data_IF_476514434541
#
_entry.id   IF_476514434541
#
_cell.length_a   1.000
_cell.length_b   1.000
_cell.length_c   1.000
_cell.angle_alpha   90.00
_cell.angle_beta   90.00
_cell.angle_gamma   90.00
#
_symmetry.space_group_name_H-M   'P 1'
#
loop_
_entity.id
_entity.type
_entity.pdbx_description
1 polymer ?
#
# COMPACT_ATOMS: atom_id res chain seq x y z
N UNK A 1 -2.91 -1.75 26.03
CA UNK A 1 -3.22 -2.35 24.59
C UNK A 1 -2.27 -2.98 23.96
N UNK A 2 -2.91 -4.30 23.33
CA UNK A 2 -1.52 -5.39 22.70
C UNK A 2 -0.93 -4.87 21.90
N UNK A 3 0.38 -5.20 21.59
CA UNK A 3 1.17 -4.54 20.11
C UNK A 3 0.72 -5.18 19.03
N UNK A 4 -0.42 -5.85 18.88
CA UNK A 4 -0.89 -6.63 17.67
C UNK A 4 -2.17 -5.92 17.38
N UNK A 5 -2.62 -5.00 18.48
CA UNK A 5 -4.32 -4.10 18.40
C UNK A 5 -3.59 -2.83 17.54
N UNK A 6 -2.32 -2.68 17.91
CA UNK A 6 -1.83 -1.28 18.20
C UNK A 6 -1.54 -1.25 16.70
N UNK A 7 -0.89 -2.38 15.97
CA UNK A 7 -0.61 -2.40 14.54
C UNK A 7 -1.47 -2.57 13.86
N UNK A 8 -3.10 -3.16 13.83
CA UNK A 8 -4.12 -3.21 13.13
C UNK A 8 -5.02 -1.90 13.37
N UNK A 9 -4.47 -0.71 14.26
CA UNK A 9 -5.26 0.66 14.28
C UNK A 9 -4.31 1.44 13.08
N UNK A 10 -2.82 0.93 13.71
CA UNK A 10 -1.50 2.08 12.44
C UNK A 10 -2.37 1.32 10.93
N UNK A 11 -2.05 0.27 10.39
CA UNK A 11 -2.77 -0.42 9.64
C UNK A 11 -4.04 0.05 8.86
N UNK A 12 -4.71 0.51 9.91
CA UNK A 12 -6.16 0.44 9.63
C UNK A 12 -6.39 2.15 9.06
N UNK A 13 -5.57 2.93 10.58
CA UNK A 13 -5.06 4.61 9.31
C UNK A 13 -4.53 4.32 7.93
N UNK A 14 -3.67 3.59 7.84
CA UNK A 14 -2.65 3.69 6.47
C UNK A 14 -3.25 3.46 5.78
N UNK A 15 -4.87 2.61 5.79
CA UNK A 15 -5.81 2.33 4.59
C UNK A 15 -6.83 2.68 4.14
N UNK A 16 -6.93 3.99 5.81
CA UNK A 16 -7.98 4.83 5.78
C UNK A 16 -7.09 6.16 4.39
N UNK A 17 -5.18 6.12 4.95
CA UNK A 17 -5.24 7.26 3.87
C UNK A 17 -5.04 6.96 2.59
N UNK A 18 -5.26 5.39 2.25
CA UNK A 18 -5.05 4.81 0.72
C UNK A 18 -6.41 5.38 0.18
N UNK A 19 -7.62 5.32 0.93
CA UNK A 19 -8.79 6.12 0.28
C UNK A 19 -9.43 7.47 0.41
N UNK A 20 -8.29 7.97 1.14
CA UNK A 20 -8.17 9.36 0.91
C UNK A 20 -7.44 9.66 0.22
N UNK A 21 -6.34 9.28 -0.49
CA UNK A 21 -5.64 9.30 -1.41
C UNK A 21 -6.40 8.84 -3.14
N UNK A 22 -7.09 8.32 -3.08
CA UNK A 22 -7.69 7.71 -4.00
C UNK A 22 -9.32 8.84 -4.17
N UNK A 23 -9.87 9.15 -3.14
CA UNK A 23 -10.69 10.05 -3.77
C UNK A 23 -10.24 11.63 -3.85
N UNK A 24 -8.80 11.54 -3.02
CA UNK A 24 -8.61 13.03 -3.67
C UNK A 24 -7.65 12.73 -5.74
N UNK A 25 -7.57 12.23 -6.20
CA UNK A 25 -6.98 12.30 -7.55
C UNK A 25 -8.33 11.74 -7.99
N UNK A 26 -9.72 11.35 -7.22
CA UNK A 26 -11.10 11.41 -8.47
C UNK A 26 -11.51 12.73 -8.44
N UNK A 27 -11.09 13.59 -7.28
CA UNK A 27 -12.08 14.81 -7.06
C UNK A 27 -11.03 15.82 -7.91
N UNK A 28 -10.01 15.42 -8.43
CA UNK A 28 -9.17 16.87 -9.59
C UNK A 28 -9.37 16.04 -10.92
N UNK A 29 -9.82 14.97 -11.37
CA UNK A 29 -10.41 14.28 -12.94
C UNK A 29 -9.30 13.63 -12.86
N UNK A 30 -8.36 13.02 -12.13
CA UNK A 30 -6.82 12.34 -12.67
C UNK A 30 -7.29 11.42 -13.86
N UNK A 31 -8.04 10.23 -13.21
CA UNK A 31 -8.87 9.23 -13.99
C UNK A 31 -9.85 9.89 -15.34
N UNK A 32 -10.41 10.65 -15.43
CA UNK A 32 -11.05 10.84 -16.47
C UNK A 32 -9.94 11.25 -17.47
N UNK A 33 -8.91 12.16 -17.06
CA UNK A 33 -7.97 12.71 -18.11
C UNK A 33 -7.09 11.83 -18.36
N UNK A 34 -6.63 10.78 -17.38
CA UNK A 34 -6.01 9.33 -18.13
C UNK A 34 -6.61 8.59 -19.02
N UNK A 35 -8.15 8.46 -19.03
CA UNK A 35 -9.04 7.99 -19.85
C UNK A 35 -9.01 8.38 -21.27
N UNK A 36 -9.40 10.03 -21.33
CA UNK A 36 -9.03 10.46 -22.44
C UNK A 36 -8.24 10.95 -23.55
N UNK A 37 -6.99 10.14 -23.12
CA UNK A 37 -5.71 9.91 -23.68
C UNK A 37 -6.11 8.52 -24.45
N UNK A 38 -6.87 8.00 -24.39
CA UNK A 38 -7.26 6.83 -25.15
C UNK A 38 -8.32 6.24 -25.99
N UNK A 39 -7.65 5.58 -26.68
CA UNK A 39 -9.32 5.47 -28.08
C UNK A 39 -9.82 4.00 -27.16
N UNK A 40 -11.42 4.65 -27.62
CA UNK A 40 -12.74 4.10 -26.79
C UNK A 40 -12.61 2.31 -26.72
N UNK A 41 -11.92 1.92 -27.53
CA UNK A 41 -11.82 0.62 -27.45
C UNK A 41 -10.23 0.01 -26.40
N UNK A 42 -9.72 1.21 -25.91
CA UNK A 42 -8.81 0.80 -24.73
C UNK A 42 -8.94 1.65 -23.73
N UNK A 43 -9.97 2.37 -23.52
CA UNK A 43 -10.42 2.99 -22.28
C UNK A 43 -10.54 2.16 -21.20
N UNK A 44 -10.53 1.29 -20.88
CA UNK A 44 -10.55 0.62 -19.52
C UNK A 44 -9.19 -0.08 -19.27
N UNK A 45 -8.42 -0.40 -20.11
CA UNK A 45 -6.99 -1.29 -19.98
C UNK A 45 -6.30 -0.06 -19.92
N UNK A 46 -6.54 1.62 -20.23
CA UNK A 46 -5.76 2.81 -20.29
C UNK A 46 -5.94 3.24 -18.29
N UNK A 47 -7.56 3.15 -18.36
CA UNK A 47 -7.99 3.43 -16.59
C UNK A 47 -7.32 2.41 -15.50
N UNK A 48 -7.14 0.96 -15.75
CA UNK A 48 -6.10 0.81 -15.21
C UNK A 48 -4.74 1.42 -15.19
N UNK A 49 -3.81 1.72 -16.36
CA UNK A 49 -2.90 2.04 -16.21
C UNK A 49 -2.85 3.40 -15.40
N UNK A 50 -3.69 3.95 -15.20
CA UNK A 50 -4.19 5.41 -14.72
C UNK A 50 -4.26 5.07 -13.08
N UNK A 51 -5.06 4.33 -12.90
CA UNK A 51 -4.92 3.63 -11.19
C UNK A 51 -4.12 3.36 -10.70
N UNK A 52 -3.06 2.42 -11.48
CA UNK A 52 -1.47 2.15 -11.20
C UNK A 52 -0.81 2.73 -10.79
N UNK A 53 -0.91 3.88 -11.98
CA UNK A 53 0.23 5.19 -11.52
C UNK A 53 0.07 6.13 -11.02
N UNK A 54 -1.39 6.56 -10.30
CA UNK A 54 -1.68 7.25 -9.55
C UNK A 54 -2.22 7.04 -8.40
N UNK A 55 -2.04 5.69 -8.01
CA UNK A 55 -1.98 4.91 -6.59
C UNK A 55 -0.59 4.93 -6.31
N UNK A 56 0.38 4.53 -7.43
CA UNK A 56 1.85 4.13 -7.09
C UNK A 56 2.41 4.56 -5.69
N UNK A 57 2.12 5.97 -6.15
CA UNK A 57 3.03 7.01 -4.73
C UNK A 57 2.28 6.79 -3.58
N UNK A 58 1.09 7.02 -3.34
CA UNK A 58 0.63 6.16 -1.84
C UNK A 58 0.85 4.90 -1.69
N UNK A 59 0.95 3.92 -2.47
CA UNK A 59 1.29 2.16 -2.08
C UNK A 59 3.00 2.51 -1.78
N UNK A 60 3.56 3.67 -2.42
CA UNK A 60 4.87 3.43 -1.45
C UNK A 60 5.35 4.01 -0.41
N UNK A 61 4.13 5.58 0.16
CA UNK A 61 4.23 5.98 0.94
C UNK A 61 3.23 4.96 2.31
N UNK A 62 2.75 4.07 2.26
CA UNK A 62 2.07 3.06 2.79
C UNK A 62 2.93 1.88 3.45
N UNK A 63 3.86 1.79 2.45
CA UNK A 63 5.03 0.66 2.94
C UNK A 63 5.83 0.96 3.76
N UNK A 64 5.94 2.30 3.51
CA UNK A 64 7.21 3.02 4.33
C UNK A 64 6.85 3.17 5.59
N UNK A 65 5.31 3.62 5.92
CA UNK A 65 4.34 3.62 6.94
C UNK A 65 4.51 2.84 7.94
N UNK A 66 4.07 1.43 6.94
CA UNK A 66 4.13 -0.15 7.76
C UNK A 66 5.10 -0.40 8.45
N UNK A 67 6.83 -0.52 7.56
CA UNK A 67 7.72 -0.96 8.18
C UNK A 67 8.01 -0.17 9.39
N UNK A 68 7.94 1.26 9.34
CA UNK A 68 8.19 1.90 10.43
C UNK A 68 7.20 1.79 11.71
N UNK A 69 5.75 1.40 11.49
CA UNK A 69 5.14 1.06 12.30
C UNK A 69 5.25 -0.35 13.07
N UNK A 70 5.79 -1.34 12.49
CA UNK A 70 6.36 -2.87 12.72
C UNK A 70 7.82 -2.13 13.55
N UNK A 71 8.59 -1.38 12.95
CA UNK A 71 9.80 -1.43 13.85
C UNK A 71 9.17 -0.55 15.13
N UNK A 72 8.78 0.12 14.84
CA UNK A 72 8.05 1.23 16.61
C UNK A 72 7.91 0.18 17.41
N UNK A 73 6.75 -0.83 17.29
CA UNK A 73 5.93 -1.92 17.80
C UNK A 73 6.50 -2.80 18.79
N UNK A 74 8.09 -3.02 17.52
CA UNK A 74 8.62 -4.15 17.93
C UNK A 74 8.01 -5.61 17.52
N UNK A 75 7.40 -5.50 16.01
CA UNK A 75 6.78 -6.55 16.15
C UNK A 75 7.41 -7.21 14.50
N UNK A 76 7.68 -8.26 15.10
CA UNK A 76 8.68 -9.20 14.40
C UNK A 76 7.55 -9.65 12.99
N UNK A 77 7.17 -8.88 12.09
CA UNK A 77 6.57 -9.80 11.07
C UNK A 77 7.65 -11.03 10.54
N UNK A 78 6.76 -12.10 10.38
CA UNK A 78 7.98 -13.32 9.90
C UNK A 78 8.10 -13.23 8.00
N UNK A 79 8.96 -12.31 8.35
CA UNK A 79 9.98 -12.11 6.32
C UNK A 79 9.77 -13.72 5.88
N UNK A 80 9.69 -13.78 4.59
CA UNK A 80 10.35 -14.97 4.33
C UNK A 80 11.49 -15.33 4.27
N UNK A 81 12.25 -14.84 4.44
CA UNK A 81 14.22 -14.36 4.70
C UNK A 81 13.82 -15.14 6.16
N UNK A 82 13.69 -14.90 7.41
CA UNK A 82 13.52 -15.34 8.55
C UNK A 82 12.74 -16.65 8.96
N UNK A 83 12.55 -17.67 8.01
CA UNK A 83 12.09 -18.73 7.76
C UNK A 83 13.20 -19.48 6.59
N UNK A 84 14.54 -18.70 5.97
CA UNK A 84 15.38 -19.34 5.14
C UNK A 84 16.76 -19.54 6.01
N UNK A 85 17.20 -18.00 6.92
CA UNK A 85 18.23 -17.84 7.52
C UNK A 85 17.89 -18.64 8.87
N UNK A 86 17.25 -19.22 9.59
CA UNK A 86 17.33 -19.86 10.71
C UNK A 86 17.90 -21.41 10.17
N UNK A 87 19.42 -21.01 10.58
CA UNK A 87 20.58 -22.12 10.38
C UNK A 87 19.66 -22.72 11.77
N UNK A 88 19.74 -23.46 11.97
CA UNK A 88 19.48 -24.90 12.84
C UNK A 88 20.52 -24.42 13.72
N UNK A 89 20.19 -24.15 15.10
CA UNK A 89 20.92 -24.11 16.26
C UNK A 89 20.78 -25.51 16.27
N UNK A 90 22.26 -26.08 16.51
CA UNK A 90 22.02 -27.28 17.41
C UNK A 90 22.07 -27.10 18.88
N UNK A 91 20.77 -27.71 19.65
CA UNK A 91 20.88 -27.68 20.84
C UNK A 91 20.38 -29.15 21.05
#
# INVERSE_FOLDING_TARGET
>A
MNNNIKHHFATGIAFLFLIMWYYALHSVGFFDYVGSLMPESYHGSGLMLGIGLGMTPAFFIWSRFNRWAEKKLNIKGKYYEDGFYKKDDPK
#
